data_IF_011503664155
#
_entry.id   IF_011503664155
#
_cell.length_a   1.000
_cell.length_b   1.000
_cell.length_c   1.000
_cell.angle_alpha   90.00
_cell.angle_beta   90.00
_cell.angle_gamma   90.00
#
_symmetry.space_group_name_H-M   'P 1'
#
loop_
_entity.id
_entity.type
_entity.pdbx_description
1 polymer ?
#
# COMPACT_ATOMS: atom_id res chain seq x y z
N UNK A 1 10.71 0.47 17.91
CA UNK A 1 10.58 -0.30 16.83
C UNK A 1 9.50 -0.41 15.85
N UNK A 2 9.25 -1.80 15.62
CA UNK A 2 8.11 -2.01 15.06
C UNK A 2 6.87 -1.90 14.32
N UNK A 3 6.22 -0.82 15.27
CA UNK A 3 5.25 -0.34 14.86
C UNK A 3 5.48 1.53 13.99
N UNK A 4 6.74 1.56 14.89
CA UNK A 4 7.57 2.85 14.10
C UNK A 4 7.66 2.57 12.86
N UNK A 5 8.54 1.40 12.51
CA UNK A 5 9.15 0.58 10.77
C UNK A 5 8.14 0.85 10.11
N UNK A 6 6.74 -0.05 10.50
CA UNK A 6 5.71 0.17 9.80
C UNK A 6 4.85 1.25 9.17
N UNK A 7 5.02 2.40 10.66
CA UNK A 7 4.64 3.71 10.19
C UNK A 7 5.45 4.04 9.01
N UNK A 8 6.64 4.09 9.10
CA UNK A 8 7.47 4.85 8.21
C UNK A 8 7.32 4.15 6.94
N UNK A 9 7.33 2.40 6.96
CA UNK A 9 6.85 1.98 5.49
C UNK A 9 5.60 2.70 4.90
N UNK A 10 4.81 2.76 5.79
CA UNK A 10 3.08 3.30 5.16
C UNK A 10 3.34 4.79 4.56
N UNK A 11 4.24 5.60 5.15
CA UNK A 11 4.44 7.20 5.51
C UNK A 11 4.71 7.29 4.16
N UNK A 12 6.51 6.85 3.90
CA UNK A 12 7.08 6.39 2.63
C UNK A 12 6.11 6.05 1.30
N UNK A 13 5.83 4.88 1.51
CA UNK A 13 5.08 4.46 0.52
C UNK A 13 4.03 5.47 -0.14
N UNK A 14 3.08 5.65 0.79
CA UNK A 14 1.64 6.54 0.19
C UNK A 14 2.40 7.75 -0.24
N UNK A 15 3.18 8.56 0.71
CA UNK A 15 3.66 10.03 -0.36
C UNK A 15 4.30 9.98 -1.55
N UNK A 16 5.32 8.62 -1.69
CA UNK A 16 5.90 8.49 -3.05
C UNK A 16 4.83 8.23 -4.28
N UNK A 17 3.32 7.74 -3.83
CA UNK A 17 2.61 8.05 -4.94
C UNK A 17 1.69 9.18 -5.05
N UNK A 18 1.54 9.63 -3.77
CA UNK A 18 0.77 11.14 -4.15
C UNK A 18 1.76 11.97 -4.55
N UNK A 19 3.02 11.90 -4.72
CA UNK A 19 3.85 13.16 -4.93
C UNK A 19 4.44 12.31 -6.48
N UNK A 20 4.08 11.45 -7.17
CA UNK A 20 4.44 10.71 -8.09
C UNK A 20 2.94 11.15 -8.71
N UNK A 21 2.18 11.00 -8.67
CA UNK A 21 0.68 11.74 -9.49
C UNK A 21 0.78 12.80 -9.62
N UNK A 22 1.54 13.87 -8.36
CA UNK A 22 1.05 15.11 -8.35
C UNK A 22 1.86 15.82 -9.17
N UNK A 23 3.36 15.21 -9.22
CA UNK A 23 4.41 15.56 -10.19
C UNK A 23 3.98 15.24 -11.97
N UNK A 24 2.93 14.48 -12.03
CA UNK A 24 2.94 14.24 -13.09
C UNK A 24 4.21 12.76 -13.66
N UNK A 25 4.18 12.14 -12.86
CA UNK A 25 6.06 10.86 -13.01
C UNK A 25 4.89 9.40 -13.33
N UNK A 26 3.75 9.65 -12.80
CA UNK A 26 2.80 8.68 -12.62
C UNK A 26 1.35 8.46 -13.14
N UNK A 27 1.29 8.25 -14.18
CA UNK A 27 -0.69 7.93 -14.38
C UNK A 27 -0.85 6.51 -13.72
N UNK A 28 -2.27 6.89 -13.32
CA UNK A 28 -2.41 5.44 -12.19
C UNK A 28 -2.99 4.90 -13.33
N UNK A 29 -3.97 4.91 -14.83
CA UNK A 29 -4.30 4.52 -15.61
C UNK A 29 -3.20 3.48 -16.42
N UNK A 30 -2.12 3.48 -16.04
CA UNK A 30 -0.86 2.77 -16.36
C UNK A 30 -0.74 1.41 -15.71
N UNK A 31 -0.87 1.55 -14.81
CA UNK A 31 -0.80 0.35 -13.46
C UNK A 31 -2.13 -0.80 -13.76
N UNK A 32 -2.95 -0.74 -15.83
CA UNK A 32 -4.14 -1.32 -15.49
C UNK A 32 -2.73 -2.29 -16.66
N UNK A 33 -2.41 -1.48 -17.46
CA UNK A 33 -1.32 -2.33 -18.39
C UNK A 33 -0.17 -3.16 -18.10
N UNK A 34 -0.02 -4.41 -18.42
CA UNK A 34 0.25 -5.39 -18.39
C UNK A 34 2.06 -5.32 -18.71
N UNK A 35 2.25 -4.81 -19.30
CA UNK A 35 4.27 -4.71 -20.21
C UNK A 35 4.33 -3.36 -18.19
N UNK A 36 3.88 -2.31 -17.90
CA UNK A 36 4.03 -1.72 -17.03
C UNK A 36 4.02 -2.56 -15.29
N UNK A 37 3.20 -2.80 -15.28
CA UNK A 37 3.57 -4.27 -14.31
C UNK A 37 3.94 -5.20 -14.04
N UNK A 38 4.53 -5.83 -15.10
CA UNK A 38 5.68 -6.83 -15.01
C UNK A 38 7.21 -5.55 -15.47
N UNK A 39 6.96 -4.70 -15.29
CA UNK A 39 8.30 -3.91 -15.37
C UNK A 39 8.71 -3.26 -13.84
N UNK A 40 7.43 -3.24 -13.22
CA UNK A 40 7.10 -2.98 -11.32
C UNK A 40 7.59 -4.02 -10.79
N UNK A 41 6.80 -5.05 -11.11
CA UNK A 41 7.39 -6.57 -10.45
C UNK A 41 8.59 -6.67 -10.65
N UNK A 42 9.35 -7.01 -11.41
CA UNK A 42 10.69 -7.32 -11.69
C UNK A 42 11.54 -6.26 -10.65
N UNK A 43 10.77 -4.93 -10.52
CA UNK A 43 11.94 -4.26 -9.69
C UNK A 43 11.56 -4.52 -7.83
N UNK A 44 10.06 -4.73 -7.68
CA UNK A 44 9.84 -5.49 -6.54
C UNK A 44 10.58 -6.82 -6.19
N UNK A 45 10.50 -7.43 -7.06
CA UNK A 45 10.92 -8.85 -6.64
C UNK A 45 12.62 -8.91 -6.43
N UNK A 46 12.92 -9.31 -5.00
CA UNK A 46 14.20 -9.16 -4.56
C UNK A 46 14.63 -8.02 -3.82
N UNK A 47 13.90 -6.91 -3.80
CA UNK A 47 13.95 -5.90 -3.53
C UNK A 47 13.15 -5.44 -2.03
N UNK A 48 11.67 -5.58 -2.36
CA UNK A 48 10.69 -5.30 -1.67
C UNK A 48 10.12 -6.21 -1.20
N UNK A 49 9.95 -7.57 -1.86
CA UNK A 49 9.14 -8.90 -1.64
C UNK A 49 10.65 -9.94 -2.40
N UNK A 50 10.53 -11.02 -1.45
CA UNK A 50 11.25 -12.36 -1.34
C UNK A 50 11.53 -12.61 -2.62
N UNK A 51 13.10 -12.57 -3.53
CA UNK A 51 13.58 -13.26 -4.49
C UNK A 51 12.37 -14.27 -5.03
N UNK A 52 11.86 -15.16 -4.51
CA UNK A 52 10.86 -16.22 -4.80
C UNK A 52 9.88 -16.06 -4.53
N UNK A 53 9.27 -14.80 -4.17
CA UNK A 53 7.41 -14.45 -4.19
C UNK A 53 7.08 -15.06 -5.87
N UNK A 54 6.22 -14.73 -6.14
CA UNK A 54 5.52 -15.33 -7.16
C UNK A 54 4.74 -13.64 -7.58
N UNK A 55 4.88 -13.55 -9.31
CA UNK A 55 4.30 -12.26 -9.78
C UNK A 55 2.63 -12.19 -9.69
N UNK A 56 2.21 -13.22 -9.47
CA UNK A 56 0.65 -13.54 -9.51
C UNK A 56 0.12 -12.34 -8.51
N UNK A 57 1.01 -12.93 -7.15
CA UNK A 57 0.72 -12.52 -5.50
C UNK A 57 0.75 -11.20 -5.82
N UNK A 58 1.71 -10.27 -6.27
CA UNK A 58 1.45 -8.71 -6.45
C UNK A 58 0.48 -8.50 -7.78
N UNK A 59 0.24 -8.91 -8.62
CA UNK A 59 -0.57 -8.86 -9.07
C UNK A 59 -2.05 -8.58 -8.68
N UNK A 60 -2.14 -9.42 -7.82
CA UNK A 60 -3.29 -9.58 -7.21
C UNK A 60 -3.46 -8.12 -6.09
N UNK A 61 -2.75 -7.94 -5.58
CA UNK A 61 -2.22 -7.41 -4.78
C UNK A 61 -2.38 -5.72 -5.33
N UNK A 62 -1.92 -5.71 -6.18
CA UNK A 62 -2.18 -4.25 -7.30
C UNK A 62 -3.79 -4.25 -7.37
N UNK A 63 -4.04 -5.57 -8.26
CA UNK A 63 -5.27 -5.53 -8.99
C UNK A 63 -6.80 -5.34 -7.79
N UNK A 64 -6.60 -5.90 -6.06
CA UNK A 64 -7.24 -5.30 -5.13
C UNK A 64 -7.35 -3.53 -4.77
N UNK A 65 -5.95 -3.41 -4.77
CA UNK A 65 -5.36 -1.82 -4.53
C UNK A 65 -6.91 -1.09 -5.81
N UNK A 66 -6.46 -1.19 -7.20
CA UNK A 66 -7.36 -0.82 -8.55
C UNK A 66 -8.44 -1.04 -8.31
N UNK A 67 -9.40 -1.92 -8.04
CA UNK A 67 -10.33 -2.45 -7.87
C UNK A 67 -11.52 -1.37 -6.80
N UNK A 68 -10.66 -0.80 -5.56
CA UNK A 68 -11.23 0.34 -5.03
C UNK A 68 -11.80 1.70 -5.22
N UNK A 69 -12.89 2.12 -4.92
CA UNK A 69 -13.71 2.88 -5.43
C UNK A 69 -13.07 4.64 -5.40
N UNK A 70 -12.40 4.58 -4.54
CA UNK A 70 -11.15 5.54 -4.39
C UNK A 70 -10.42 5.68 -4.91
N UNK A 71 -10.14 4.59 -5.35
CA UNK A 71 -8.68 4.99 -6.40
C UNK A 71 -8.56 6.34 -7.65
N UNK A 72 -7.55 6.75 -7.81
CA UNK A 72 -7.55 7.50 -8.57
C UNK A 72 -7.58 7.49 -9.90
N UNK A 73 -8.72 7.36 -10.60
CA UNK A 73 -8.41 6.66 -11.88
C UNK A 73 -8.16 8.02 -13.16
N UNK A 74 -7.32 8.98 -12.37
CA UNK A 74 -6.99 9.97 -13.17
C UNK A 74 -6.22 11.30 -12.52
N UNK A 75 -5.14 11.84 -13.18
CA UNK A 75 -5.07 12.98 -12.12
C UNK A 75 -4.96 14.43 -13.53
N UNK A 76 -5.45 15.12 -13.22
CA UNK A 76 -5.22 16.28 -14.33
C UNK A 76 -4.80 17.61 -13.63
N UNK A 77 -4.65 17.50 -12.34
CA UNK A 77 -4.04 18.48 -11.24
C UNK A 77 -5.54 19.42 -11.33
N UNK A 78 -6.79 19.23 -11.49
CA UNK A 78 -7.62 20.15 -10.95
C UNK A 78 -7.56 19.88 -9.61
N UNK A 79 -8.61 21.23 -8.71
CA UNK A 79 -9.43 21.48 -7.26
C UNK A 79 -9.50 19.34 -7.40
N UNK A 80 -10.56 19.22 -7.94
CA UNK A 80 -11.09 17.71 -7.59
C UNK A 80 -10.89 16.82 -7.40
N UNK A 81 -9.77 16.64 -8.85
CA UNK A 81 -8.58 15.93 -8.98
C UNK A 81 -7.81 15.67 -7.40
N UNK A 82 -7.49 16.95 -7.23
CA UNK A 82 -6.26 17.09 -5.50
C UNK A 82 -6.91 16.59 -4.39
N UNK A 83 -8.34 17.06 -4.24
CA UNK A 83 -9.16 16.16 -3.14
C UNK A 83 -9.01 14.64 -3.19
N UNK A 84 -9.47 13.77 -4.05
CA UNK A 84 -9.80 12.74 -4.79
C UNK A 84 -8.58 12.44 -4.10
N UNK A 85 -7.53 12.31 -4.74
CA UNK A 85 -6.11 12.01 -4.10
C UNK A 85 -5.98 12.11 -2.95
N UNK A 86 -5.83 13.16 -2.29
CA UNK A 86 -6.07 13.56 -0.83
C UNK A 86 -7.21 12.04 -0.01
N UNK A 87 -8.01 12.12 -0.76
CA UNK A 87 -9.22 10.91 -0.03
C UNK A 87 -8.00 9.52 -0.38
N UNK A 88 -8.08 9.31 -1.59
CA UNK A 88 -7.15 7.90 -1.74
C UNK A 88 -6.02 7.77 -0.77
N UNK A 89 -5.37 8.66 -0.32
CA UNK A 89 -3.88 8.22 0.59
C UNK A 89 -4.56 8.51 2.01
N UNK A 90 -5.40 9.02 2.12
CA UNK A 90 -6.23 8.84 3.78
C UNK A 90 -6.57 7.27 3.81
N UNK A 91 -7.49 7.16 2.94
CA UNK A 91 -7.90 5.52 2.74
C UNK A 91 -6.71 3.95 2.75
N UNK A 92 -5.70 4.56 2.06
CA UNK A 92 -4.23 4.15 1.70
C UNK A 92 -3.88 3.69 3.28
N UNK A 93 -3.64 5.06 3.89
CA UNK A 93 -3.42 5.01 5.34
C UNK A 93 -3.89 3.98 6.38
N UNK A 94 -5.24 4.44 5.91
CA UNK A 94 -6.31 3.53 6.78
C UNK A 94 -6.60 1.96 6.73
N UNK A 95 -6.26 1.89 5.77
CA UNK A 95 -6.08 0.34 5.11
C UNK A 95 -5.28 -0.11 5.68
N UNK A 96 -3.67 0.10 5.55
CA UNK A 96 -2.44 -0.61 6.10
C UNK A 96 -2.65 -0.57 7.70
N UNK A 97 -2.93 0.60 8.05
CA UNK A 97 -2.94 0.43 9.93
C UNK A 97 -4.27 -0.33 10.26
N UNK A 98 -5.20 -0.49 9.68
CA UNK A 98 -6.16 -1.22 9.59
C UNK A 98 -6.19 -2.96 9.88
N UNK A 99 -5.45 -3.05 8.58
CA UNK A 99 -5.21 -4.69 8.84
C UNK A 99 -3.72 -5.05 9.66
N UNK A 100 -2.94 -4.01 10.06
CA UNK A 100 -1.71 -4.66 11.15
C UNK A 100 -2.18 -4.78 12.44
N UNK A 101 -3.49 -3.27 12.53
CA UNK A 101 -4.09 -3.56 14.05
C UNK A 101 -5.10 -4.79 14.28
N UNK A 102 -5.32 -4.90 13.03
CA UNK A 102 -6.76 -6.24 12.91
C UNK A 102 -5.96 -7.26 13.49
N UNK A 103 -4.72 -7.83 12.04
CA UNK A 103 -4.17 -9.29 12.31
C UNK A 103 -3.42 -9.22 13.58
N UNK A 104 -2.99 -7.89 14.63
CA UNK A 104 -2.16 -8.06 15.33
C UNK A 104 -3.51 -8.23 16.64
N UNK A 105 -4.59 -7.39 16.55
CA UNK A 105 -5.27 -8.02 17.74
C UNK A 105 -6.35 -9.76 17.38
N UNK A 106 -6.59 -9.95 16.23
CA UNK A 106 -6.69 -11.27 15.95
C UNK A 106 -5.64 -12.47 16.48
N UNK A 107 -4.23 -12.04 16.83
CA UNK A 107 -3.37 -13.22 17.71
C UNK A 107 -3.37 -12.93 18.95
N UNK A 108 -3.33 -11.26 19.76
CA UNK A 108 -3.22 -11.36 20.86
C UNK A 108 -4.19 -10.86 21.34
N UNK A 109 -5.70 -10.96 21.19
CA UNK A 109 -6.36 -10.43 21.91
C UNK A 109 -6.84 -8.97 22.01
N UNK A 110 -8.01 -8.54 22.44
CA UNK A 110 -8.55 -6.96 22.57
C UNK A 110 -7.50 -6.46 24.18
N UNK A 111 -6.85 -6.85 24.59
CA UNK A 111 -6.36 -6.39 26.07
C UNK A 111 -5.25 -5.59 26.00
N UNK A 112 -4.65 -4.74 27.10
CA UNK A 112 -3.65 -4.07 26.27
C UNK A 112 -2.51 -4.59 25.94
N UNK A 113 -2.06 -4.44 24.76
CA UNK A 113 -0.64 -4.28 23.74
C UNK A 113 0.23 -3.65 24.17
N UNK A 114 1.53 -4.22 24.37
CA UNK A 114 2.57 -3.61 24.96
C UNK A 114 3.78 -3.94 24.41
N UNK A 115 4.68 -3.21 24.42
CA UNK A 115 6.07 -3.76 23.65
C UNK A 115 6.33 -5.40 24.31
N UNK A 116 6.13 -5.29 24.92
CA UNK A 116 7.09 -6.40 25.42
C UNK A 116 5.78 -7.91 25.76
N UNK A 117 4.68 -7.43 25.15
CA UNK A 117 3.47 -8.09 25.60
C UNK A 117 2.95 -8.32 24.45
N UNK A 118 3.00 -8.17 23.01
CA UNK A 118 2.74 -8.79 21.73
C UNK A 118 3.70 -7.83 20.84
N UNK A 119 3.82 -8.54 19.71
CA UNK A 119 4.37 -8.23 18.52
C UNK A 119 3.19 -7.58 17.10
N UNK A 120 3.73 -6.75 16.60
CA UNK A 120 3.64 -6.28 15.08
C UNK A 120 3.07 -7.23 13.97
N UNK A 121 2.27 -7.54 13.75
CA UNK A 121 1.26 -8.85 12.90
C UNK A 121 1.08 -7.65 11.69
N UNK A 122 2.15 -7.85 10.71
CA UNK A 122 1.39 -6.84 9.50
C UNK A 122 1.16 -8.49 8.22
N UNK A 123 -0.27 -8.45 8.13
CA UNK A 123 -0.67 -9.70 7.19
C UNK A 123 0.54 -9.67 5.51
N UNK A 124 0.41 -10.94 5.33
CA UNK A 124 0.92 -10.84 4.24
C UNK A 124 0.68 -10.15 2.41
N UNK A 125 -0.69 -10.31 2.78
CA UNK A 125 -1.37 -9.31 1.96
C UNK A 125 -1.17 -8.24 1.90
N UNK A 126 -1.14 -7.50 3.11
CA UNK A 126 -0.97 -5.97 3.24
C UNK A 126 0.80 -5.27 3.21
N UNK A 127 1.62 -6.39 3.16
CA UNK A 127 2.99 -6.23 2.46
C UNK A 127 3.02 -6.27 1.44
N UNK A 128 2.20 -6.75 0.46
CA UNK A 128 2.55 -6.64 -0.80
C UNK A 128 1.95 -6.44 -1.67
N UNK A 129 1.25 -5.25 -1.32
CA UNK A 129 -0.07 -4.38 -1.39
C UNK A 129 1.31 -2.83 -1.77
#
# INVERSE_FOLDING_TARGET
>A
AQVMDWSDDVAYSVHDVEDGLHAGHIDPNCLHAEPEREEIFKVAIGRYVPADTDPAELSEALDRLLEQEWWPHGYDGSAVAQARLKDATSQLIGRFCLAAEGATRARYGAGRLTRYAAELVVPRAARHE
#
